data_IF_772458590193
#
_entry.id   IF_772458590193
#
_cell.length_a   1.000
_cell.length_b   1.000
_cell.length_c   1.000
_cell.angle_alpha   90.00
_cell.angle_beta   90.00
_cell.angle_gamma   90.00
#
_symmetry.space_group_name_H-M   'P 1'
#
loop_
_entity.id
_entity.type
_entity.pdbx_description
1 polymer ?
#
# COMPACT_ATOMS: atom_id res chain seq x y z
N UNK A 1 -25.65 12.70 8.79
CA UNK A 1 -24.80 11.77 8.92
C UNK A 1 -23.60 12.48 8.55
N UNK A 2 -23.21 12.13 7.26
CA UNK A 2 -21.95 13.16 6.48
C UNK A 2 -21.43 14.19 7.26
N UNK A 3 -22.36 15.05 7.07
CA UNK A 3 -22.34 16.18 7.81
C UNK A 3 -22.08 16.48 8.76
N UNK A 4 -22.54 15.41 9.99
CA UNK A 4 -21.83 15.22 10.98
C UNK A 4 -20.56 15.10 11.37
N UNK A 5 -19.62 14.57 10.53
CA UNK A 5 -18.90 14.21 10.24
C UNK A 5 -17.89 15.41 9.47
N UNK A 6 -18.60 16.51 9.46
CA UNK A 6 -17.66 17.26 8.48
C UNK A 6 -17.18 16.69 6.84
N UNK A 7 -17.40 15.70 6.61
CA UNK A 7 -17.61 15.71 5.11
C UNK A 7 -16.32 14.59 5.21
N UNK A 8 -15.66 14.54 3.49
CA UNK A 8 -14.31 14.54 3.44
C UNK A 8 -12.95 15.49 3.55
N UNK A 9 -12.14 15.27 3.90
CA UNK A 9 -11.15 16.17 4.23
C UNK A 9 -10.40 16.84 3.22
N UNK A 10 -10.12 17.85 2.49
CA UNK A 10 -9.88 18.08 1.80
C UNK A 10 -8.65 18.56 1.31
N UNK A 11 -7.58 18.15 2.36
CA UNK A 11 -6.67 18.67 2.82
C UNK A 11 -6.21 17.15 1.78
N UNK A 12 -6.79 15.74 1.82
CA UNK A 12 -6.20 14.91 1.25
C UNK A 12 -6.49 14.70 -0.23
N UNK A 13 -5.57 14.62 -1.28
CA UNK A 13 -6.23 14.40 -2.43
C UNK A 13 -6.14 12.89 -2.67
N UNK A 14 -6.27 11.69 -1.80
CA UNK A 14 -5.98 10.44 -2.62
C UNK A 14 -6.53 10.27 -0.93
N UNK A 15 -7.16 8.89 -0.77
CA UNK A 15 -7.52 8.33 0.69
C UNK A 15 -8.94 8.66 1.32
N UNK A 16 -9.47 9.62 0.71
CA UNK A 16 -10.22 10.10 1.74
C UNK A 16 -11.44 9.33 1.58
N UNK A 17 -11.36 8.20 0.77
CA UNK A 17 -12.94 7.38 1.17
C UNK A 17 -12.54 6.52 2.37
N UNK A 18 -11.12 6.34 2.43
CA UNK A 18 -10.49 5.23 3.75
C UNK A 18 -10.43 6.17 5.06
N UNK A 19 -10.42 7.41 4.65
CA UNK A 19 -9.86 8.13 6.10
C UNK A 19 -11.69 8.31 6.72
N UNK A 20 -12.68 8.55 5.85
CA UNK A 20 -13.77 8.97 6.00
C UNK A 20 -14.51 7.74 6.59
N UNK A 21 -14.26 6.29 6.15
CA UNK A 21 -15.09 5.22 6.40
C UNK A 21 -13.99 4.81 7.65
N UNK A 22 -12.35 4.92 8.16
CA UNK A 22 -12.19 4.52 9.52
C UNK A 22 -13.14 5.47 10.47
N UNK A 23 -13.29 6.46 10.30
CA UNK A 23 -13.99 7.67 11.10
C UNK A 23 -15.23 7.24 11.37
N UNK A 24 -16.10 7.23 10.60
CA UNK A 24 -17.49 6.47 10.34
C UNK A 24 -17.10 5.08 11.42
N UNK A 25 -16.39 3.90 10.84
CA UNK A 25 -16.73 3.00 11.98
C UNK A 25 -15.95 3.32 13.94
N UNK A 26 -15.19 4.44 13.71
CA UNK A 26 -14.37 4.75 14.76
C UNK A 26 -15.78 5.39 15.64
N UNK A 27 -16.67 6.01 15.19
CA UNK A 27 -18.00 6.78 16.14
C UNK A 27 -18.96 4.92 16.14
N UNK A 28 -18.56 4.18 16.30
CA UNK A 28 -19.46 3.10 16.33
C UNK A 28 -20.92 2.66 15.20
N UNK A 29 -20.89 3.32 14.16
CA UNK A 29 -21.62 3.67 13.09
C UNK A 29 -21.07 2.27 11.93
N UNK A 30 -21.74 1.62 10.90
CA UNK A 30 -21.94 0.70 10.72
C UNK A 30 -22.02 0.97 8.86
N UNK A 31 -21.08 0.08 8.38
CA UNK A 31 -21.00 0.37 6.75
C UNK A 31 -21.63 -0.50 5.58
N UNK A 32 -22.77 -0.29 5.10
CA UNK A 32 -22.91 -1.34 4.31
C UNK A 32 -22.77 -1.96 3.28
N UNK A 33 -22.78 -2.87 2.69
CA UNK A 33 -22.49 -2.99 1.39
C UNK A 33 -23.61 -3.86 0.51
N UNK A 34 -24.04 -2.79 -0.54
CA UNK A 34 -25.55 -3.22 -1.19
C UNK A 34 -24.72 -4.18 -2.46
N UNK A 35 -25.03 -5.73 -2.45
CA UNK A 35 -24.95 -6.15 -3.47
C UNK A 35 -25.18 -6.02 -5.05
N UNK A 36 -26.58 -5.60 -4.82
CA UNK A 36 -26.87 -5.17 -6.30
C UNK A 36 -26.19 -4.24 -6.71
N UNK A 37 -25.34 -3.43 -6.54
CA UNK A 37 -24.71 -2.40 -7.46
C UNK A 37 -23.32 -2.74 -8.37
N UNK A 38 -23.50 -2.84 -9.27
CA UNK A 38 -21.95 -2.64 -10.24
C UNK A 38 -21.51 -1.99 -11.06
N UNK A 39 -20.57 -1.22 -11.00
CA UNK A 39 -19.79 -0.80 -11.68
C UNK A 39 -18.32 -1.50 -12.99
N UNK A 40 -18.52 -1.13 -13.97
CA UNK A 40 -17.67 -1.15 -14.64
C UNK A 40 -16.12 -0.42 -14.18
N UNK A 41 -14.78 -1.17 -13.76
CA UNK A 41 -13.98 -0.83 -13.14
C UNK A 41 -13.17 -1.12 -14.74
N UNK A 42 -12.13 -0.50 -14.56
CA UNK A 42 -11.22 -0.31 -15.80
C UNK A 42 -9.62 -0.30 -15.63
N UNK A 43 -9.03 -2.04 -15.07
CA UNK A 43 -7.69 -1.61 -14.69
C UNK A 43 -7.15 -0.86 -15.17
N UNK A 44 -5.44 -0.81 -14.58
CA UNK A 44 -3.90 -0.40 -15.37
C UNK A 44 -3.51 -1.31 -16.84
N UNK A 45 -3.61 -1.33 -17.49
CA UNK A 45 -3.14 -2.27 -18.75
C UNK A 45 -2.22 -2.55 -18.61
N UNK A 46 -0.45 -1.74 -18.07
CA UNK A 46 0.88 -2.02 -18.07
C UNK A 46 1.43 -2.19 -16.89
N UNK A 47 2.60 -2.69 -16.78
CA UNK A 47 3.38 -2.76 -14.93
C UNK A 47 3.59 -1.14 -15.18
N UNK A 48 3.85 -0.63 -15.87
CA UNK A 48 4.24 1.24 -15.96
C UNK A 48 3.36 2.02 -15.07
N UNK A 49 2.04 1.61 -15.71
CA UNK A 49 0.82 1.85 -14.79
C UNK A 49 0.49 1.54 -13.87
N UNK A 50 0.49 0.37 -13.76
CA UNK A 50 0.16 -0.39 -12.27
C UNK A 50 1.11 -0.12 -11.45
N UNK A 51 2.84 0.31 -11.92
CA UNK A 51 3.73 0.74 -10.36
C UNK A 51 3.54 2.47 -10.69
N UNK A 52 3.47 3.13 -11.72
CA UNK A 52 2.94 4.67 -11.07
C UNK A 52 1.67 4.61 -10.34
N UNK A 53 0.80 4.11 -10.41
CA UNK A 53 -0.26 4.15 -9.75
C UNK A 53 -0.14 3.66 -8.33
N UNK A 54 0.46 2.32 -7.74
CA UNK A 54 0.70 1.66 -6.45
C UNK A 54 1.95 2.76 -5.55
N UNK A 55 2.65 3.47 -6.44
CA UNK A 55 3.92 4.05 -5.54
C UNK A 55 3.20 5.63 -5.42
N UNK A 56 2.23 5.91 -6.41
CA UNK A 56 1.34 7.51 -5.52
C UNK A 56 0.37 6.79 -4.51
N UNK A 57 -0.18 5.38 -4.42
CA UNK A 57 -1.02 5.21 -3.34
C UNK A 57 -0.22 4.87 -2.05
N UNK A 58 1.13 4.56 -2.29
CA UNK A 58 2.13 4.48 -1.19
C UNK A 58 2.58 5.55 -0.71
N UNK A 59 2.86 6.59 -1.58
CA UNK A 59 3.17 7.96 -1.00
C UNK A 59 2.40 8.59 -0.43
N UNK A 60 0.86 8.47 -0.44
CA UNK A 60 -0.30 9.01 -0.32
C UNK A 60 -0.87 8.19 1.04
N UNK A 61 -0.45 7.27 1.58
CA UNK A 61 -0.77 6.57 2.69
C UNK A 61 0.31 7.69 4.01
N UNK A 62 1.26 7.60 3.62
CA UNK A 62 2.10 8.11 4.93
C UNK A 62 1.81 9.70 5.08
N UNK A 63 1.47 10.30 3.97
CA UNK A 63 0.91 11.38 3.77
C UNK A 63 -0.80 11.95 4.63
N UNK A 64 -1.22 10.85 4.32
CA UNK A 64 -2.52 10.87 5.07
C UNK A 64 -2.58 10.16 6.78
N UNK A 65 -1.83 9.99 6.60
CA UNK A 65 -1.29 9.62 8.47
C UNK A 65 -0.55 11.08 9.04
N UNK A 66 0.10 12.03 8.30
CA UNK A 66 0.64 12.61 8.64
C UNK A 66 -0.10 14.11 8.32
N UNK A 67 -1.29 14.28 7.24
CA UNK A 67 -2.43 15.62 7.33
C UNK A 67 -3.19 15.25 8.39
N UNK A 68 -3.59 13.91 8.41
CA UNK A 68 -4.76 13.57 9.82
C UNK A 68 -4.13 13.64 11.08
N UNK A 69 -2.82 13.30 11.56
CA UNK A 69 -2.12 13.16 12.80
C UNK A 69 -2.83 11.98 13.47
N UNK A 70 -3.23 10.60 12.56
CA UNK A 70 -3.94 9.91 13.11
C UNK A 70 -3.47 9.07 12.01
N UNK A 71 -2.59 7.47 13.04
CA UNK A 71 -2.28 6.39 12.39
C UNK A 71 -3.80 5.50 11.82
N UNK A 72 -4.59 5.72 12.58
CA UNK A 72 -5.29 4.84 12.88
C UNK A 72 -6.05 5.05 11.26
N UNK A 73 -6.20 6.56 11.01
CA UNK A 73 -6.63 6.61 9.31
C UNK A 73 -6.38 5.70 8.34
N UNK A 74 -5.60 4.54 8.50
CA UNK A 74 -5.10 3.37 7.72
C UNK A 74 -5.40 2.25 8.65
N UNK A 75 -5.38 1.61 8.16
CA UNK A 75 -5.67 -0.40 8.52
C UNK A 75 -3.86 -0.65 8.37
N UNK A 76 -3.38 -1.62 9.32
CA UNK A 76 -2.28 -1.89 9.28
C UNK A 76 -1.31 -2.37 7.94
N UNK A 77 -2.01 -3.50 7.17
CA UNK A 77 -2.14 -4.11 5.61
C UNK A 77 -1.48 -2.65 5.02
N UNK A 78 -1.71 -1.57 5.10
CA UNK A 78 -0.98 -0.33 4.29
C UNK A 78 0.60 -0.19 4.39
N UNK A 79 0.80 -0.42 5.86
CA UNK A 79 2.20 -0.26 6.00
C UNK A 79 3.10 -1.21 5.60
N UNK A 80 2.53 -3.11 5.42
CA UNK A 80 2.94 -3.87 4.78
C UNK A 80 3.84 -3.82 3.87
N UNK A 81 3.45 -3.01 2.68
CA UNK A 81 4.76 -3.00 1.54
C UNK A 81 6.25 -2.12 2.18
N UNK A 82 5.66 -0.90 2.82
CA UNK A 82 6.45 -0.17 3.37
C UNK A 82 7.51 -0.82 3.87
N UNK A 83 7.21 -1.68 5.22
CA UNK A 83 8.30 -3.09 6.32
C UNK A 83 9.00 -3.53 5.30
N UNK A 84 8.28 -4.38 4.14
CA UNK A 84 8.89 -5.55 3.23
C UNK A 84 10.31 -4.34 2.57
N UNK A 85 10.19 -3.29 2.41
CA UNK A 85 11.09 -2.64 1.36
C UNK A 85 12.20 -2.21 2.53
N UNK A 86 11.89 -1.51 4.13
CA UNK A 86 12.62 -1.38 4.74
C UNK A 86 13.45 -2.55 5.38
N UNK A 87 13.03 -3.41 5.73
CA UNK A 87 13.32 -4.58 5.74
C UNK A 87 14.65 -4.77 4.93
N UNK A 88 14.34 -5.72 3.65
CA UNK A 88 14.86 -5.21 3.01
C UNK A 88 15.92 -4.59 2.12
N UNK A 89 15.92 -3.07 3.05
CA UNK A 89 16.81 -2.53 2.43
C UNK A 89 17.86 -1.86 3.82
N UNK A 90 17.32 -2.54 4.97
CA UNK A 90 17.98 -2.25 6.25
C UNK A 90 19.11 -3.32 6.41
N UNK A 91 18.87 -4.91 6.07
CA UNK A 91 19.11 -6.01 6.34
C UNK A 91 20.32 -5.94 5.13
N UNK A 92 20.17 -5.13 3.99
CA UNK A 92 21.13 -5.26 2.92
C UNK A 92 21.89 -3.90 2.97
N UNK A 93 22.08 -2.91 3.76
CA UNK A 93 22.87 -2.04 4.01
C UNK A 93 23.73 -2.11 5.27
N UNK A 94 23.19 -3.14 6.42
CA UNK A 94 24.10 -4.21 7.67
C UNK A 94 24.61 -5.09 7.18
N UNK A 95 24.41 -5.73 6.20
CA UNK A 95 24.98 -6.73 5.74
C UNK A 95 26.85 -6.45 4.91
N UNK A 96 26.81 -4.81 4.42
CA UNK A 96 28.30 -3.92 3.97
C UNK A 96 28.97 -4.36 4.94
N UNK A 97 28.12 -3.83 7.07
CA UNK A 97 29.41 -3.68 7.96
C UNK A 97 29.47 -5.00 8.56
N UNK A 98 28.11 -5.72 8.46
CA UNK A 98 28.00 -7.04 9.17
C UNK A 98 27.57 -8.39 8.12
N UNK A 99 28.36 -8.73 7.58
CA UNK A 99 28.01 -9.89 6.73
C UNK A 99 27.03 -10.85 7.21
N UNK A 100 26.60 -11.42 8.46
CA UNK A 100 25.75 -12.34 8.51
C UNK A 100 24.56 -11.76 8.22
N UNK A 101 24.16 -10.32 8.27
CA UNK A 101 22.92 -9.51 8.21
C UNK A 101 22.24 -9.99 6.56
N UNK A 102 23.02 -10.52 5.61
CA UNK A 102 22.71 -10.76 4.71
C UNK A 102 21.94 -11.80 4.06
N UNK A 103 22.00 -13.05 5.71
CA UNK A 103 21.71 -14.09 5.47
C UNK A 103 20.03 -13.29 5.99
N UNK A 104 19.71 -12.72 6.61
CA UNK A 104 18.73 -12.18 6.79
C UNK A 104 17.64 -11.35 5.92
N UNK A 105 18.43 -10.69 4.87
CA UNK A 105 18.12 -10.46 3.49
C UNK A 105 17.44 -11.22 2.71
N UNK A 106 18.54 -12.46 2.05
CA UNK A 106 18.02 -13.59 1.35
C UNK A 106 16.85 -14.08 1.78
N UNK A 107 17.12 -14.45 3.51
CA UNK A 107 15.52 -15.08 3.56
C UNK A 107 14.27 -14.37 3.83
N UNK A 108 14.44 -13.30 4.05
CA UNK A 108 13.28 -11.63 3.68
C UNK A 108 12.52 -11.81 2.29
N UNK A 109 13.66 -12.18 1.72
CA UNK A 109 13.25 -12.01 -0.19
C UNK A 109 12.71 -13.68 -0.47
N UNK A 110 13.11 -14.65 0.01
CA UNK A 110 12.49 -16.12 -0.13
C UNK A 110 11.38 -16.23 0.01
N UNK A 111 11.16 -15.84 1.52
CA UNK A 111 9.41 -16.03 1.86
C UNK A 111 8.78 -15.25 1.27
N UNK A 112 8.84 -13.97 0.88
CA UNK A 112 7.99 -13.00 0.15
C UNK A 112 8.38 -13.72 -1.12
N UNK A 113 8.81 -14.35 -1.81
CA UNK A 113 9.16 -15.19 -3.19
C UNK A 113 7.94 -16.06 -2.98
N UNK A 114 8.67 -17.45 -2.03
CA UNK A 114 7.50 -18.20 -2.36
C UNK A 114 6.00 -17.95 -1.79
N UNK A 115 5.55 -16.84 -0.61
CA UNK A 115 4.20 -16.05 -0.60
C UNK A 115 3.73 -15.93 -1.78
N UNK A 116 4.36 -15.52 -2.86
CA UNK A 116 4.00 -14.63 -4.06
C UNK A 116 3.70 -15.77 -5.19
N UNK A 117 4.41 -17.13 -5.12
CA UNK A 117 4.34 -18.05 -5.70
C UNK A 117 3.28 -18.56 -5.25
N UNK A 118 3.33 -19.08 -3.89
CA UNK A 118 2.08 -19.67 -3.61
C UNK A 118 0.26 -18.94 -3.85
N UNK A 119 0.71 -17.92 -3.48
CA UNK A 119 -0.32 -16.70 -4.26
C UNK A 119 -1.56 -16.85 -5.70
N UNK A 120 0.42 -16.66 -6.33
CA UNK A 120 -0.03 -16.63 -7.61
C UNK A 120 -0.70 -18.36 -8.57
N UNK A 121 0.20 -19.24 -7.91
CA UNK A 121 -0.67 -20.88 -8.35
C UNK A 121 -2.22 -21.05 -7.45
N UNK A 122 -2.43 -20.37 -6.22
CA UNK A 122 -3.84 -20.66 -5.65
C UNK A 122 -4.85 -20.00 -6.75
N UNK A 123 -4.40 -18.67 -7.49
CA UNK A 123 -5.45 -17.74 -8.14
C UNK A 123 -5.72 -18.87 -9.33
N UNK A 124 -7.00 -19.08 -9.31
CA UNK A 124 -7.61 -19.96 -10.62
C UNK A 124 -8.02 -19.10 -11.45
N UNK A 125 -7.29 -18.39 -12.23
CA UNK A 125 -7.48 -17.58 -13.22
C UNK A 125 -6.42 -18.18 -14.68
N UNK A 126 -8.00 -18.98 -15.37
CA UNK A 126 -7.57 -18.53 -17.10
C UNK A 126 -7.15 -18.10 -17.75
N UNK A 127 -7.40 -16.31 -17.76
CA UNK A 127 -7.24 -15.74 -18.51
C UNK A 127 -5.65 -14.66 -18.34
N UNK A 128 -5.37 -15.11 -17.38
CA UNK A 128 -3.24 -15.03 -17.26
C UNK A 128 -2.96 -15.84 -16.73
N UNK A 129 -1.69 -15.57 -16.77
CA UNK A 129 -0.35 -16.52 -16.26
C UNK A 129 0.08 -16.19 -14.96
N UNK A 130 0.57 -17.17 -14.53
CA UNK A 130 1.70 -17.23 -13.47
C UNK A 130 2.27 -16.32 -12.93
N UNK A 131 3.36 -16.10 -14.45
CA UNK A 131 4.08 -15.13 -14.58
C UNK A 131 3.92 -14.08 -14.76
N UNK A 132 2.68 -13.36 -15.37
CA UNK A 132 1.85 -12.10 -14.89
C UNK A 132 1.45 -12.07 -14.07
N UNK A 133 1.15 -12.85 -12.84
CA UNK A 133 1.09 -12.60 -11.49
C UNK A 133 1.77 -12.23 -10.60
N UNK A 134 3.09 -13.04 -10.67
CA UNK A 134 3.95 -12.87 -9.82
C UNK A 134 4.69 -11.54 -10.02
N UNK A 135 4.67 -11.31 -11.47
CA UNK A 135 5.09 -9.38 -11.81
C UNK A 135 4.24 -8.24 -11.42
N UNK A 136 3.20 -8.91 -11.25
CA UNK A 136 2.12 -8.17 -10.76
C UNK A 136 2.27 -7.89 -9.65
N UNK A 137 2.28 -8.19 -8.27
CA UNK A 137 2.82 -8.35 -7.38
C UNK A 137 3.83 -7.76 -6.53
N UNK A 138 4.77 -8.27 -7.35
CA UNK A 138 6.50 -7.72 -6.99
C UNK A 138 6.10 -6.10 -7.89
N UNK A 139 5.65 -5.72 -8.89
CA UNK A 139 5.02 -4.21 -9.60
C UNK A 139 4.99 -3.46 -8.21
N UNK A 140 3.40 -4.32 -7.52
CA UNK A 140 2.50 -4.13 -6.41
C UNK A 140 3.30 -3.42 -5.18
N UNK A 141 3.83 -4.24 -4.79
CA UNK A 141 4.28 -4.04 -3.51
C UNK A 141 5.84 -3.43 -3.75
N UNK A 142 6.80 -3.40 -4.68
CA UNK A 142 7.81 -2.69 -4.32
C UNK A 142 7.50 -1.14 -5.09
N UNK A 143 6.15 -0.69 -5.79
CA UNK A 143 6.36 0.21 -5.79
C UNK A 143 5.53 1.46 -4.87
N UNK A 144 4.64 0.27 -4.31
CA UNK A 144 3.97 0.80 -3.07
C UNK A 144 4.78 1.17 -1.90
N UNK A 145 5.66 0.25 -1.75
CA UNK A 145 6.42 0.45 -0.60
C UNK A 145 7.59 1.59 -0.96
N UNK A 146 8.11 1.66 -2.30
CA UNK A 146 8.96 2.48 -2.25
C UNK A 146 8.51 4.00 -2.27
N UNK A 147 7.48 4.21 -2.51
CA UNK A 147 6.54 5.42 -2.73
C UNK A 147 5.97 6.09 -0.96
N UNK A 148 5.51 4.86 -0.23
CA UNK A 148 5.65 5.01 1.13
C UNK A 148 7.16 5.05 1.62
N UNK A 149 8.00 4.96 1.29
CA UNK A 149 9.16 5.59 1.72
C UNK A 149 9.77 6.89 1.72
N UNK A 150 8.69 7.36 0.08
CA UNK A 150 9.09 8.35 -0.52
C UNK A 150 8.61 9.35 0.21
N UNK A 151 7.43 9.22 0.64
CA UNK A 151 6.46 9.86 1.09
C UNK A 151 6.90 10.24 2.71
N UNK A 152 7.71 9.56 3.12
CA UNK A 152 8.18 9.68 5.02
C UNK A 152 9.62 10.92 4.98
N UNK A 153 10.02 10.86 3.76
CA UNK A 153 11.25 11.87 3.18
C UNK A 153 10.27 13.47 3.07
N UNK A 154 9.31 13.64 2.20
CA UNK A 154 8.40 14.46 1.47
C UNK A 154 7.27 15.16 2.06
N UNK A 155 7.33 14.52 3.66
CA UNK A 155 5.87 15.33 4.53
C UNK A 155 6.75 16.72 4.62
N UNK A 156 8.05 17.04 4.56
CA UNK A 156 7.79 18.64 4.76
C UNK A 156 7.68 19.60 3.57
N UNK A 157 7.33 19.01 2.59
CA UNK A 157 7.16 20.10 1.23
C UNK A 157 5.05 20.85 1.24
N UNK A 158 4.42 19.87 2.33
CA UNK A 158 3.34 19.88 2.10
C UNK A 158 2.54 21.07 3.34
N UNK A 159 3.36 21.54 4.11
CA UNK A 159 2.98 22.60 5.02
C UNK A 159 3.44 23.93 4.51
N UNK A 160 3.85 23.82 3.18
CA UNK A 160 3.79 25.19 1.86
C UNK A 160 3.04 25.58 0.89
N UNK A 161 1.95 24.89 0.89
CA UNK A 161 0.54 25.22 0.43
C UNK A 161 -0.22 25.89 1.21
#
# INVERSE_FOLDING_TARGET
MLLNLNGYDERLVRNQDIELSKRILKQGMSIYLVPSVSCNYYARESYLEIEGNNYRNGYWNLLTVYITRNIESLSMRHFVPLGLVLALLCSFVLGIFWFPSIFAFIAILLIYSVGVLYVSASINDRTTSILHLIWGFFTLHFSYGFGSLVGIFRMDKIGKA
#
